data_IF_731215596464
#
_entry.id   IF_731215596464
#
_cell.length_a   1.000
_cell.length_b   1.000
_cell.length_c   1.000
_cell.angle_alpha   90.00
_cell.angle_beta   90.00
_cell.angle_gamma   90.00
#
_symmetry.space_group_name_H-M   'P 1'
#
loop_
_entity.id
_entity.type
_entity.pdbx_description
1 polymer ?
#
# COMPACT_ATOMS: atom_id res chain seq x y z
N UNK A 1 -1.15 -5.12 -5.46
CA UNK A 1 -2.45 -4.45 -4.85
C UNK A 1 -3.65 -5.30 -4.94
N UNK A 2 -3.68 -6.09 -5.52
CA UNK A 2 -4.96 -7.03 -5.81
C UNK A 2 -5.17 -7.78 -4.48
N UNK A 3 -3.31 -8.21 -3.94
CA UNK A 3 -4.07 -8.90 -2.56
C UNK A 3 -3.73 -8.28 -1.33
N UNK A 4 -3.55 -6.70 -1.57
CA UNK A 4 -3.60 -6.04 -0.22
C UNK A 4 -4.28 -6.18 1.00
N UNK A 5 -5.46 -6.28 0.63
CA UNK A 5 -6.42 -6.81 2.00
C UNK A 5 -6.24 -8.10 2.42
N UNK A 6 -5.82 -9.17 1.43
CA UNK A 6 -5.77 -10.62 2.00
C UNK A 6 -4.22 -10.23 2.57
N UNK A 7 -3.42 -10.06 2.17
CA UNK A 7 -1.76 -10.21 3.24
C UNK A 7 -2.08 -9.38 4.20
N UNK A 8 -2.75 -8.40 4.51
CA UNK A 8 -2.65 -7.24 5.66
C UNK A 8 -3.65 -8.50 6.58
N UNK A 9 -4.66 -9.39 6.27
CA UNK A 9 -5.74 -9.77 6.88
C UNK A 9 -4.77 -11.11 7.70
N UNK A 10 -3.53 -11.53 7.00
CA UNK A 10 -3.01 -12.88 7.04
C UNK A 10 -2.02 -12.51 8.37
N UNK A 11 -1.53 -11.41 7.79
CA UNK A 11 -0.20 -10.57 9.15
C UNK A 11 -0.85 -9.99 10.17
N UNK A 12 -2.22 -9.85 10.05
CA UNK A 12 -2.92 -9.82 11.88
C UNK A 12 -3.44 -10.78 12.41
N UNK A 13 -3.67 -11.57 11.69
CA UNK A 13 -4.11 -13.84 12.26
C UNK A 13 -3.08 -13.99 12.43
N UNK A 14 -1.50 -13.41 12.18
CA UNK A 14 -0.42 -14.26 12.85
C UNK A 14 0.22 -13.38 13.91
N UNK A 15 0.03 -11.87 14.02
CA UNK A 15 -0.03 -11.40 15.23
C UNK A 15 -0.67 -11.70 15.76
N UNK A 16 -2.24 -11.75 16.04
CA UNK A 16 -3.19 -12.31 17.05
C UNK A 16 -2.87 -13.51 17.56
N UNK A 17 -2.35 -14.56 16.73
CA UNK A 17 -1.79 -16.01 17.20
C UNK A 17 -0.50 -15.77 18.27
N UNK A 18 0.27 -14.70 18.42
CA UNK A 18 1.77 -14.84 18.93
C UNK A 18 1.29 -13.77 20.37
N UNK A 19 0.30 -12.89 19.73
CA UNK A 19 0.52 -11.78 20.78
C UNK A 19 -0.27 -11.85 22.06
N UNK A 20 -0.58 -13.23 22.30
CA UNK A 20 -1.46 -13.68 23.91
C UNK A 20 -0.18 -14.20 24.86
N UNK A 21 1.29 -15.15 24.14
CA UNK A 21 2.13 -15.43 24.37
C UNK A 21 3.27 -15.01 24.57
N UNK A 22 3.07 -14.26 26.00
CA UNK A 22 3.99 -13.32 26.81
C UNK A 22 5.12 -14.44 27.10
N UNK A 23 5.60 -15.40 26.64
CA UNK A 23 6.75 -16.15 27.40
C UNK A 23 7.48 -17.12 25.73
N UNK A 24 6.80 -16.75 24.66
CA UNK A 24 7.27 -17.59 23.88
C UNK A 24 8.86 -16.60 23.29
N UNK A 25 10.12 -17.61 22.74
CA UNK A 25 11.14 -16.82 21.97
C UNK A 25 10.41 -15.77 21.23
N UNK A 26 10.70 -14.84 20.24
CA UNK A 26 10.43 -14.02 19.15
C UNK A 26 11.04 -14.57 17.85
N UNK A 27 12.41 -15.85 18.13
CA UNK A 27 12.78 -16.72 16.61
C UNK A 27 11.95 -17.73 16.53
N UNK A 28 11.00 -18.08 17.42
CA UNK A 28 10.09 -19.47 17.29
C UNK A 28 9.09 -18.80 16.08
N UNK A 29 8.68 -17.47 16.16
CA UNK A 29 7.40 -17.18 15.17
C UNK A 29 8.41 -16.67 13.58
N UNK A 30 9.82 -16.62 13.61
CA UNK A 30 10.22 -16.61 12.33
C UNK A 30 11.03 -18.06 11.55
N UNK A 31 10.96 -19.13 12.98
CA UNK A 31 11.52 -20.13 12.72
C UNK A 31 10.77 -21.19 11.56
N UNK A 32 9.07 -20.88 11.48
CA UNK A 32 8.57 -21.75 10.55
C UNK A 32 8.69 -21.13 9.26
N UNK A 33 8.83 -21.22 8.38
CA UNK A 33 8.78 -20.95 6.73
C UNK A 33 7.87 -20.22 6.60
N UNK A 34 6.16 -20.60 6.42
CA UNK A 34 5.33 -19.94 6.33
C UNK A 34 5.00 -18.76 6.68
N UNK A 35 5.26 -18.58 8.00
CA UNK A 35 5.35 -17.50 9.14
C UNK A 35 6.24 -16.48 8.09
N UNK A 36 7.30 -16.91 8.16
CA UNK A 36 8.61 -16.01 7.72
C UNK A 36 8.11 -15.56 6.49
N UNK A 37 7.60 -16.31 5.60
CA UNK A 37 7.50 -16.11 4.21
C UNK A 37 6.39 -14.79 4.28
N UNK A 38 5.12 -14.99 4.97
CA UNK A 38 3.91 -14.04 5.07
C UNK A 38 4.71 -13.19 5.89
N UNK A 39 5.47 -12.69 6.81
CA UNK A 39 6.08 -11.38 6.96
C UNK A 39 7.07 -10.93 6.26
N UNK A 40 8.16 -11.97 5.58
CA UNK A 40 8.71 -11.01 4.64
C UNK A 40 8.01 -10.52 3.26
N UNK A 41 6.96 -11.14 2.52
CA UNK A 41 6.23 -10.82 1.99
C UNK A 41 5.16 -9.49 2.27
N UNK A 42 4.62 -8.84 3.57
CA UNK A 42 4.11 -8.03 4.00
C UNK A 42 5.12 -6.73 3.95
N UNK A 43 6.56 -7.30 4.17
CA UNK A 43 7.83 -6.06 4.83
C UNK A 43 7.80 -5.54 3.10
N UNK A 44 8.32 -6.52 2.35
CA UNK A 44 8.32 -6.02 0.78
C UNK A 44 7.16 -4.94 0.29
N UNK A 45 6.09 -5.22 0.56
CA UNK A 45 4.81 -4.87 -0.19
C UNK A 45 4.82 -3.27 0.74
N UNK A 46 5.09 -3.57 2.34
CA UNK A 46 5.24 -2.19 2.96
C UNK A 46 5.87 -1.16 2.42
N UNK A 47 7.20 -1.55 2.08
CA UNK A 47 8.44 -0.58 1.67
C UNK A 47 7.62 -0.16 -0.22
N UNK A 48 7.35 -1.36 -0.85
CA UNK A 48 6.86 -0.66 -2.29
C UNK A 48 5.65 0.75 -2.17
N UNK A 49 4.86 0.75 -0.86
CA UNK A 49 3.23 1.84 -0.56
C UNK A 49 3.79 2.84 0.62
N UNK A 50 5.45 2.37 0.78
CA UNK A 50 5.93 3.64 1.77
C UNK A 50 5.82 5.15 1.92
N UNK A 51 5.45 5.53 0.83
CA UNK A 51 6.03 6.93 0.40
C UNK A 51 4.66 7.69 1.21
N UNK A 52 3.53 7.44 1.30
CA UNK A 52 2.99 8.69 2.48
C UNK A 52 3.79 8.45 3.48
N UNK A 53 4.35 7.50 4.19
CA UNK A 53 5.01 7.51 5.62
C UNK A 53 6.57 8.22 5.38
N UNK A 54 6.89 9.20 4.64
CA UNK A 54 8.19 9.53 3.99
C UNK A 54 8.39 11.26 4.25
N UNK A 55 9.16 11.83 5.02
CA UNK A 55 9.41 13.47 5.38
C UNK A 55 9.10 13.67 3.99
N UNK A 56 8.17 15.07 4.40
CA UNK A 56 6.94 15.67 3.91
C UNK A 56 7.38 15.80 2.28
N UNK A 57 8.73 16.62 1.90
CA UNK A 57 9.58 16.64 1.08
C UNK A 57 9.62 15.48 -0.35
N UNK A 58 10.26 14.27 0.21
CA UNK A 58 9.99 13.04 0.11
C UNK A 58 8.65 12.65 -0.81
N UNK A 59 7.53 12.38 0.36
CA UNK A 59 6.49 12.04 0.07
C UNK A 59 5.32 13.00 -1.36
N UNK A 60 5.36 14.43 -1.03
CA UNK A 60 5.00 15.09 -2.03
C UNK A 60 5.45 14.58 -3.55
N UNK A 61 6.89 14.70 -3.66
CA UNK A 61 7.75 14.28 -4.72
C UNK A 61 7.18 13.23 -5.63
N UNK A 62 7.00 12.08 -4.57
CA UNK A 62 6.74 10.43 -5.21
C UNK A 62 4.83 10.79 -5.55
N UNK A 63 4.44 11.64 -4.86
CA UNK A 63 2.76 11.64 -5.04
C UNK A 63 2.67 12.21 -6.45
N UNK A 64 3.07 13.25 -6.50
CA UNK A 64 2.90 14.13 -7.87
C UNK A 64 3.66 13.01 -9.05
N UNK A 65 4.93 12.45 -8.57
CA UNK A 65 5.25 11.34 -9.62
C UNK A 65 4.30 10.67 -10.58
N UNK A 66 3.35 9.56 -9.55
CA UNK A 66 2.80 8.96 -9.59
C UNK A 66 1.59 9.24 -10.14
N UNK A 67 0.99 10.53 -9.75
CA UNK A 67 -0.28 10.69 -10.20
C UNK A 67 0.45 11.56 -11.74
N UNK A 68 1.05 12.46 -12.02
CA UNK A 68 1.48 12.63 -13.33
C UNK A 68 1.65 11.04 -14.32
N UNK A 69 2.13 10.08 -13.62
CA UNK A 69 1.55 8.71 -14.83
C UNK A 69 0.76 8.21 -14.88
N UNK A 70 -0.37 8.59 -13.90
CA UNK A 70 -2.01 8.10 -13.89
C UNK A 70 -2.21 8.96 -15.06
N UNK A 71 -2.08 10.12 -15.40
CA UNK A 71 -2.39 11.24 -16.17
C UNK A 71 -1.77 11.28 -17.73
N UNK A 72 -0.49 10.99 -17.75
CA UNK A 72 -0.07 10.20 -19.03
C UNK A 72 -1.12 9.12 -19.44
N UNK A 73 -1.54 8.30 -18.61
CA UNK A 73 -2.09 7.23 -19.15
C UNK A 73 -3.38 7.02 -19.02
N UNK A 74 -4.21 8.08 -18.79
CA UNK A 74 -5.13 8.90 -19.18
C UNK A 74 -5.80 9.27 -20.71
N UNK A 75 -4.45 10.30 -20.80
CA UNK A 75 -4.30 11.10 -21.74
C UNK A 75 -3.80 10.32 -23.16
N UNK A 76 -3.83 8.66 -23.13
CA UNK A 76 -3.41 7.78 -23.97
C UNK A 76 -4.75 7.81 -24.28
N UNK A 77 -5.46 6.51 -22.86
CA UNK A 77 -6.74 6.11 -23.36
C UNK A 77 -7.70 6.88 -23.33
N UNK A 78 -7.61 8.49 -23.77
CA UNK A 78 -8.77 9.28 -24.23
C UNK A 78 -7.74 9.25 -25.64
N UNK A 79 -7.17 9.32 -26.53
CA UNK A 79 -6.84 9.30 -27.69
C UNK A 79 -6.91 8.38 -28.28
N UNK A 80 -7.12 7.15 -27.43
CA UNK A 80 -7.54 5.85 -27.71
C UNK A 80 -9.20 5.94 -28.10
N UNK A 81 -9.75 6.59 -27.79
CA UNK A 81 -11.21 6.18 -27.36
C UNK A 81 -11.27 5.40 -26.16
N UNK A 82 -11.05 4.74 -25.41
CA UNK A 82 -11.06 3.89 -24.26
C UNK A 82 -11.51 5.18 -23.01
N UNK A 83 -12.54 4.43 -22.37
CA UNK A 83 -12.73 5.58 -21.15
C UNK A 83 -11.49 5.87 -20.33
N UNK A 84 -11.63 6.97 -19.76
CA UNK A 84 -10.42 7.26 -18.75
C UNK A 84 -10.79 6.76 -17.68
N UNK A 85 -10.30 6.09 -16.53
CA UNK A 85 -9.96 6.02 -14.84
C UNK A 85 -10.15 7.31 -14.27
N UNK A 86 -11.30 7.18 -13.22
CA UNK A 86 -11.42 8.07 -12.39
C UNK A 86 -9.92 9.08 -11.71
N UNK A 87 -8.73 8.01 -11.80
CA UNK A 87 -7.39 8.64 -11.45
C UNK A 87 -6.25 9.26 -12.64
N UNK A 88 -7.41 8.69 -13.31
CA UNK A 88 -6.01 9.27 -14.50
C UNK A 88 -6.81 10.35 -15.40
N UNK A 89 -8.13 11.08 -14.91
CA UNK A 89 -8.27 12.47 -15.54
C UNK A 89 -8.21 13.21 -14.74
N UNK A 90 -6.54 14.37 -15.00
CA UNK A 90 -5.87 15.76 -15.06
C UNK A 90 -7.02 16.47 -14.93
N UNK A 91 -8.35 16.49 -15.27
CA UNK A 91 -9.37 17.64 -15.29
C UNK A 91 -10.18 17.33 -14.28
N UNK A 92 -10.03 16.57 -13.33
CA UNK A 92 -11.08 15.87 -12.93
C UNK A 92 -10.38 15.63 -11.09
N UNK A 93 -9.44 14.92 -11.33
CA UNK A 93 -8.48 14.23 -10.03
C UNK A 93 -9.04 15.69 -8.78
N UNK A 94 -9.02 14.86 -7.72
CA UNK A 94 -8.56 16.55 -6.47
C UNK A 94 -7.52 15.73 -6.22
N UNK A 95 -6.36 15.64 -6.29
CA UNK A 95 -4.88 15.25 -5.84
C UNK A 95 -5.16 15.54 -4.54
N UNK A 96 -4.98 16.69 -3.37
CA UNK A 96 -4.88 16.40 -1.85
C UNK A 96 -6.32 15.33 -1.85
N UNK A 97 -7.31 15.40 -1.91
CA UNK A 97 -7.85 13.97 -1.72
C UNK A 97 -8.06 12.76 -1.99
N UNK A 98 -7.29 12.68 -3.03
CA UNK A 98 -6.54 11.41 -3.88
C UNK A 98 -5.60 10.34 -2.71
N UNK A 99 -4.59 11.62 -2.39
CA UNK A 99 -3.92 10.93 -1.62
C UNK A 99 -4.20 10.75 -0.33
N UNK A 100 -4.92 11.34 0.61
CA UNK A 100 -5.68 11.27 2.14
C UNK A 100 -6.32 9.46 1.76
N UNK A 101 -7.24 9.54 0.51
CA UNK A 101 -8.04 8.42 0.29
C UNK A 101 -6.79 7.38 0.19
N UNK A 102 -5.82 7.30 -0.26
CA UNK A 102 -4.85 6.22 -0.24
C UNK A 102 -3.58 5.81 0.72
N UNK A 103 -3.39 7.01 1.68
CA UNK A 103 -3.45 6.74 3.36
C UNK A 103 -4.42 6.29 4.01
N UNK A 104 -5.77 6.45 3.83
CA UNK A 104 -6.83 6.05 4.55
C UNK A 104 -6.89 4.34 4.27
N UNK A 105 -7.48 3.79 2.88
CA UNK A 105 -7.43 2.91 2.85
C UNK A 105 -6.45 1.94 2.46
N UNK A 106 -5.44 2.50 1.87
CA UNK A 106 -3.86 1.18 1.72
C UNK A 106 -2.80 1.27 2.95
N UNK A 107 -2.53 2.73 3.55
CA UNK A 107 -1.47 2.36 4.60
C UNK A 107 -1.97 2.41 5.88
N UNK A 108 -3.23 2.94 6.64
CA UNK A 108 -4.26 2.59 7.52
C UNK A 108 -4.00 1.69 7.71
N UNK A 109 -4.54 0.37 7.39
CA UNK A 109 -4.87 -1.10 7.56
C UNK A 109 -3.34 -1.63 8.37
N UNK A 110 -2.38 -1.08 7.60
CA UNK A 110 -0.96 -1.79 8.22
C UNK A 110 -0.56 -1.37 8.90
N UNK A 111 -1.11 0.42 10.03
CA UNK A 111 -0.35 0.40 10.93
C UNK A 111 -1.30 0.17 12.55
N UNK A 112 -2.36 -0.78 11.88
CA UNK A 112 -3.23 -0.69 13.03
C UNK A 112 -3.07 -2.35 14.01
#
# INVERSE_FOLDING_TARGET
MVHHFDMVKETNLLYQMYADDSFQDPTQQIADKENRQTIMNMLLHSADISNPCKPWAICYNWAMRCLEEFFNQGDQERKLGIPVQILNDRTKVNRPFSQIGFAEFMIGPLEA
#
